data_IF_434472819223
#
_entry.id   IF_434472819223
#
_cell.length_a   1.000
_cell.length_b   1.000
_cell.length_c   1.000
_cell.angle_alpha   90.00
_cell.angle_beta   90.00
_cell.angle_gamma   90.00
#
_symmetry.space_group_name_H-M   'P 1'
#
loop_
_entity.id
_entity.type
_entity.pdbx_description
1 polymer ?
#
# COMPACT_ATOMS: atom_id res chain seq x y z
N UNK A 1 20.81 -80.23 -41.29
CA UNK A 1 19.94 -78.87 -41.47
C UNK A 1 19.20 -78.41 -40.42
N UNK A 2 19.67 -77.77 -39.45
CA UNK A 2 18.46 -76.84 -37.93
C UNK A 2 18.53 -75.86 -38.01
N UNK A 3 17.41 -75.11 -38.44
CA UNK A 3 16.88 -74.08 -38.41
C UNK A 3 17.52 -73.34 -37.69
N UNK A 4 18.01 -71.47 -37.43
CA UNK A 4 18.30 -70.69 -36.61
C UNK A 4 16.89 -69.66 -36.47
N UNK A 5 16.84 -69.90 -35.33
CA UNK A 5 15.77 -68.85 -34.75
C UNK A 5 16.00 -67.21 -34.51
N UNK A 6 15.77 -66.54 -35.30
CA UNK A 6 16.09 -64.98 -35.08
C UNK A 6 15.10 -64.94 -34.31
N UNK A 7 16.02 -63.80 -33.19
CA UNK A 7 15.14 -63.71 -31.69
C UNK A 7 15.06 -61.79 -32.31
N UNK A 8 13.77 -61.44 -32.58
CA UNK A 8 13.25 -60.02 -32.82
C UNK A 8 13.25 -59.25 -31.62
N UNK A 9 14.15 -58.14 -31.45
CA UNK A 9 13.80 -57.30 -29.81
C UNK A 9 13.33 -55.97 -30.50
N UNK A 10 12.15 -56.04 -30.21
CA UNK A 10 11.55 -54.62 -30.05
C UNK A 10 11.63 -53.48 -29.05
N UNK A 11 12.14 -53.17 -29.23
CA UNK A 11 12.82 -51.51 -28.07
C UNK A 11 11.54 -50.49 -27.85
N UNK A 12 10.77 -51.07 -27.30
CA UNK A 12 9.81 -49.66 -26.93
C UNK A 12 10.32 -48.74 -26.17
N UNK A 13 10.21 -47.22 -27.03
CA UNK A 13 10.57 -46.17 -26.57
C UNK A 13 9.46 -45.34 -25.71
N UNK A 14 9.63 -45.48 -24.89
CA UNK A 14 8.60 -44.77 -23.44
C UNK A 14 8.90 -43.49 -23.85
N UNK A 15 8.13 -42.45 -24.43
CA UNK A 15 7.57 -41.19 -24.63
C UNK A 15 7.22 -40.79 -23.43
N UNK A 16 7.99 -40.10 -22.34
CA UNK A 16 7.69 -39.39 -21.21
C UNK A 16 6.95 -38.43 -21.61
N UNK A 17 5.76 -37.55 -21.41
CA UNK A 17 5.16 -36.69 -22.08
C UNK A 17 5.87 -35.85 -20.92
N UNK A 18 6.02 -34.51 -20.48
CA UNK A 18 6.78 -33.91 -19.75
C UNK A 18 5.25 -33.06 -19.26
N UNK A 19 4.07 -33.20 -18.27
CA UNK A 19 3.19 -32.20 -18.31
C UNK A 19 3.71 -31.09 -17.99
N UNK A 20 3.17 -30.11 -18.85
CA UNK A 20 3.78 -28.76 -18.29
C UNK A 20 3.38 -28.48 -17.03
N UNK A 21 4.55 -28.07 -16.13
CA UNK A 21 4.20 -27.61 -14.79
C UNK A 21 3.73 -26.51 -14.90
N UNK A 22 2.39 -26.34 -14.16
CA UNK A 22 1.58 -25.13 -14.30
C UNK A 22 2.25 -24.53 -13.14
N UNK A 23 2.00 -23.35 -13.41
CA UNK A 23 3.13 -22.30 -12.44
C UNK A 23 1.85 -22.39 -11.29
N UNK A 24 2.45 -22.59 -10.08
CA UNK A 24 1.40 -22.65 -8.99
C UNK A 24 0.98 -21.40 -8.77
N UNK A 25 -0.03 -21.12 -8.97
CA UNK A 25 -0.81 -19.60 -8.09
C UNK A 25 -0.56 -19.32 -6.58
N UNK A 26 -0.13 -18.25 -6.25
CA UNK A 26 0.10 -17.81 -4.86
C UNK A 26 -1.19 -16.95 -4.72
N UNK A 27 -1.69 -17.13 -3.51
CA UNK A 27 -2.76 -16.17 -3.01
C UNK A 27 -2.36 -15.39 -1.67
N UNK A 28 -2.10 -14.08 -2.01
CA UNK A 28 -1.77 -13.33 -0.35
C UNK A 28 -2.61 -12.12 -0.01
N UNK A 29 -2.75 -11.72 1.04
CA UNK A 29 -3.76 -10.64 1.34
C UNK A 29 -2.64 -9.45 1.56
N UNK A 30 -3.14 -8.31 0.77
CA UNK A 30 -1.88 -7.11 1.72
C UNK A 30 -2.53 -6.20 2.36
N UNK A 31 -2.08 -5.13 2.85
CA UNK A 31 -2.32 -4.37 3.66
C UNK A 31 -1.61 -2.61 3.45
N UNK A 32 -2.34 -1.92 3.69
CA UNK A 32 -1.30 -0.44 4.17
C UNK A 32 -2.17 -0.40 5.43
N UNK A 33 -1.36 0.51 6.32
CA UNK A 33 -2.36 1.19 7.53
C UNK A 33 -0.93 2.14 7.81
N UNK A 34 -1.54 3.72 7.86
CA UNK A 34 -1.03 4.31 8.76
C UNK A 34 -1.79 3.84 10.04
N UNK A 35 -1.12 3.88 11.49
CA UNK A 35 -1.22 2.78 12.84
C UNK A 35 -0.31 4.17 13.27
N UNK A 36 -0.35 5.25 13.09
CA UNK A 36 -0.71 6.88 14.41
C UNK A 36 -0.04 6.10 15.74
N UNK A 37 1.42 6.10 15.41
CA UNK A 37 2.36 5.16 16.78
C UNK A 37 2.00 4.42 17.35
N UNK A 38 0.78 3.12 16.63
CA UNK A 38 0.84 1.86 16.99
C UNK A 38 -0.62 2.22 17.71
N UNK A 39 -1.32 3.28 17.38
CA UNK A 39 -2.42 3.61 18.61
C UNK A 39 -2.03 4.62 20.05
N UNK A 40 -0.84 4.51 19.89
CA UNK A 40 -0.72 5.19 21.57
C UNK A 40 -0.89 6.61 21.49
N UNK A 41 -1.09 7.38 19.93
CA UNK A 41 -1.33 8.64 19.91
C UNK A 41 -2.80 8.85 20.08
N UNK A 42 -3.84 7.94 19.25
CA UNK A 42 -5.36 7.63 19.54
C UNK A 42 -5.26 7.06 21.69
N UNK A 43 -4.13 7.25 22.26
CA UNK A 43 -4.73 6.46 23.62
C UNK A 43 -4.75 5.36 23.93
N UNK A 44 -4.39 4.30 22.93
CA UNK A 44 -4.77 2.73 22.51
C UNK A 44 -3.77 2.55 22.64
N UNK A 45 -3.70 0.98 23.03
CA UNK A 45 -2.55 0.51 23.94
C UNK A 45 -1.74 -0.34 22.07
N UNK A 46 -0.87 -0.89 21.39
CA UNK A 46 -0.42 -1.36 20.22
C UNK A 46 -1.16 -2.66 19.48
N UNK A 47 -1.82 -3.02 20.88
CA UNK A 47 -2.62 -4.66 20.91
C UNK A 47 -3.64 -4.33 19.85
N UNK A 48 -4.48 -2.66 19.76
CA UNK A 48 -5.61 -2.66 18.88
C UNK A 48 -4.77 -2.75 17.88
N UNK A 49 -3.73 -1.99 17.43
CA UNK A 49 -3.79 -2.05 16.32
C UNK A 49 -3.16 -4.09 15.51
N UNK A 50 -2.52 -4.52 16.40
CA UNK A 50 -2.92 -5.60 16.41
C UNK A 50 -3.58 -6.40 16.27
N UNK A 51 -5.15 -6.44 16.74
CA UNK A 51 -6.42 -6.52 16.64
C UNK A 51 -6.67 -6.21 15.20
N UNK A 52 -6.91 -4.95 14.62
CA UNK A 52 -7.31 -4.86 13.05
C UNK A 52 -6.46 -5.54 12.28
N UNK A 53 -5.22 -5.71 12.43
CA UNK A 53 -4.40 -6.61 11.39
C UNK A 53 -4.60 -8.11 11.48
N UNK A 54 -4.63 -8.47 13.04
CA UNK A 54 -5.60 -9.82 12.74
C UNK A 54 -7.04 -10.47 12.13
N UNK A 55 -7.89 -8.96 12.24
CA UNK A 55 -8.80 -9.09 11.95
C UNK A 55 -8.99 -9.18 10.02
N UNK A 56 -7.85 -8.38 9.33
CA UNK A 56 -7.96 -8.47 7.79
C UNK A 56 -7.05 -10.08 7.57
N UNK A 57 -5.65 -10.85 8.47
CA UNK A 57 -5.24 -11.83 8.49
C UNK A 57 -3.81 -11.49 7.43
N UNK A 58 -3.90 -10.48 6.97
CA UNK A 58 -2.81 -9.70 6.05
C UNK A 58 -1.71 -10.78 6.09
N UNK A 59 -0.53 -10.99 4.80
CA UNK A 59 0.27 -11.81 4.59
C UNK A 59 1.30 -10.41 4.54
N UNK A 60 1.48 -9.49 4.18
CA UNK A 60 2.35 -8.30 4.05
C UNK A 60 1.72 -7.24 4.40
N UNK A 61 2.38 -6.24 4.47
CA UNK A 61 1.55 -5.08 5.17
C UNK A 61 2.81 -3.67 4.90
N UNK A 62 2.27 -2.67 4.47
CA UNK A 62 2.96 -1.83 4.87
C UNK A 62 2.64 -0.72 6.11
N UNK A 63 3.11 -0.09 7.02
CA UNK A 63 2.69 0.41 7.94
C UNK A 63 3.33 1.97 8.55
N UNK A 64 2.85 3.13 8.62
CA UNK A 64 3.25 4.41 8.40
C UNK A 64 2.94 4.83 9.67
N UNK A 65 3.78 5.93 10.24
CA UNK A 65 3.87 6.71 11.48
C UNK A 65 3.95 5.37 12.54
N UNK A 66 4.85 4.90 12.75
CA UNK A 66 5.53 3.53 13.91
C UNK A 66 5.80 4.50 14.61
N UNK A 67 5.31 6.06 15.11
CA UNK A 67 6.25 6.68 16.03
C UNK A 67 5.06 7.62 16.96
N UNK A 68 5.22 8.01 18.12
CA UNK A 68 4.46 8.74 18.88
C UNK A 68 4.81 9.92 18.26
N UNK A 69 3.79 10.95 18.30
CA UNK A 69 4.17 12.54 17.81
C UNK A 69 5.05 13.15 19.64
N UNK A 70 4.96 12.56 20.34
CA UNK A 70 6.41 13.30 21.36
C UNK A 70 7.75 12.58 20.98
N UNK A 71 8.18 11.82 20.13
CA UNK A 71 9.23 11.20 19.80
C UNK A 71 10.04 12.00 19.05
N UNK A 72 11.40 11.95 19.59
CA UNK A 72 12.02 12.83 18.97
C UNK A 72 12.83 12.78 17.22
N UNK A 73 11.37 13.16 16.24
CA UNK A 73 11.68 13.15 14.92
C UNK A 73 12.44 14.42 14.02
N UNK A 74 12.82 13.76 12.65
CA UNK A 74 13.02 15.17 12.16
C UNK A 74 12.40 15.20 10.72
N UNK A 75 12.01 16.14 10.33
CA UNK A 75 10.96 16.54 9.01
C UNK A 75 11.21 15.31 7.58
N UNK A 76 12.60 14.95 7.65
CA UNK A 76 12.93 14.16 6.69
C UNK A 76 13.39 12.62 7.30
N UNK A 77 13.29 11.95 8.62
CA UNK A 77 13.84 11.05 9.28
C UNK A 77 12.80 10.56 10.77
N UNK A 78 12.30 9.81 10.65
CA UNK A 78 11.87 9.34 11.94
C UNK A 78 12.42 7.68 12.44
N UNK A 79 13.69 7.40 12.82
CA UNK A 79 14.35 6.41 13.27
C UNK A 79 13.79 5.78 14.18
N UNK A 80 13.74 4.43 14.80
CA UNK A 80 13.38 3.92 15.90
C UNK A 80 14.04 4.26 16.70
N UNK A 81 13.42 4.53 18.17
CA UNK A 81 13.86 4.77 18.97
C UNK A 81 13.31 3.43 20.71
N UNK A 82 14.69 3.00 20.81
CA UNK A 82 14.43 1.57 21.88
C UNK A 82 13.51 0.15 20.79
N UNK A 83 12.80 -0.64 21.45
CA UNK A 83 11.95 -1.55 20.18
C UNK A 83 10.87 -0.41 19.94
N UNK A 84 10.75 -0.60 18.38
CA UNK A 84 10.56 -0.18 17.41
C UNK A 84 8.81 -0.90 18.02
N UNK A 85 7.64 0.25 17.68
CA UNK A 85 6.38 -0.29 17.31
C UNK A 85 6.07 -1.45 16.30
N UNK A 86 6.47 -1.45 14.89
CA UNK A 86 7.08 -2.38 14.16
C UNK A 86 7.24 -4.15 14.80
N UNK A 87 8.66 -3.66 15.42
CA UNK A 87 8.67 -5.19 15.95
C UNK A 87 7.98 -5.07 17.49
N UNK A 88 7.38 -4.68 17.99
CA UNK A 88 6.21 -4.95 18.73
C UNK A 88 5.18 -5.66 17.98
N UNK A 89 4.72 -4.97 17.57
CA UNK A 89 3.69 -5.61 16.37
C UNK A 89 4.05 -6.98 15.62
N UNK A 90 4.87 -6.97 14.95
CA UNK A 90 5.66 -8.40 14.39
C UNK A 90 5.71 -9.58 15.51
N UNK A 91 6.17 -9.04 16.74
CA UNK A 91 6.26 -10.07 17.66
C UNK A 91 5.02 -10.75 18.20
N UNK A 92 3.80 -10.00 18.06
CA UNK A 92 2.49 -10.12 18.53
C UNK A 92 1.79 -11.09 17.37
N UNK A 93 2.34 -11.01 16.31
CA UNK A 93 1.66 -11.33 15.17
C UNK A 93 2.44 -12.84 14.64
N UNK A 94 3.84 -12.91 15.34
CA UNK A 94 4.60 -13.98 14.82
C UNK A 94 5.27 -13.58 13.33
N UNK A 95 5.54 -12.44 12.69
CA UNK A 95 5.92 -11.57 11.90
C UNK A 95 7.12 -11.57 11.97
N UNK A 96 7.92 -11.10 10.54
CA UNK A 96 9.33 -10.75 10.56
C UNK A 96 8.39 -9.26 10.07
N UNK A 97 9.83 -8.60 10.50
CA UNK A 97 9.66 -6.50 10.18
C UNK A 97 10.65 -6.05 9.80
N UNK A 98 10.77 -5.20 9.15
CA UNK A 98 11.35 -4.51 8.70
C UNK A 98 11.58 -2.60 8.94
N UNK A 99 12.19 -1.97 9.55
CA UNK A 99 12.26 -0.34 10.02
C UNK A 99 12.63 0.28 9.00
N UNK A 100 12.09 0.99 8.14
CA UNK A 100 13.02 1.57 6.89
C UNK A 100 13.29 3.06 8.20
N UNK A 101 14.93 3.17 7.76
CA UNK A 101 15.45 3.97 8.35
C UNK A 101 16.34 4.95 8.00
N UNK A 102 16.29 5.10 6.44
CA UNK A 102 17.21 6.03 5.73
C UNK A 102 16.55 7.32 5.83
N UNK A 103 17.01 8.30 5.69
CA UNK A 103 16.71 9.68 5.34
C UNK A 103 16.04 10.15 3.76
N UNK A 104 15.22 10.03 3.50
CA UNK A 104 15.01 10.38 2.76
C UNK A 104 13.07 11.05 2.27
N UNK A 105 12.80 11.81 1.27
CA UNK A 105 11.45 12.62 1.36
C UNK A 105 10.41 11.91 1.35
N UNK A 106 10.44 10.41 1.43
CA UNK A 106 9.13 9.26 1.18
C UNK A 106 9.28 8.51 2.34
N UNK A 107 9.77 8.99 3.31
CA UNK A 107 9.74 8.12 4.26
C UNK A 107 9.91 8.91 5.44
N UNK A 108 8.38 8.63 6.37
CA UNK A 108 8.86 9.09 7.42
C UNK A 108 8.04 7.81 8.47
N UNK A 109 8.61 7.60 9.92
CA UNK A 109 8.21 6.33 10.50
C UNK A 109 7.71 5.29 10.02
N UNK A 110 8.43 4.80 8.90
CA UNK A 110 7.73 3.69 8.09
C UNK A 110 8.43 2.27 8.50
N UNK A 111 7.73 0.90 8.39
CA UNK A 111 7.90 -0.24 8.13
C UNK A 111 7.22 -1.18 7.25
N UNK A 112 7.68 -2.31 7.46
CA UNK A 112 6.98 -3.37 6.50
C UNK A 112 7.29 -4.65 7.53
N UNK A 113 6.03 -4.94 7.35
CA UNK A 113 5.56 -6.43 8.39
C UNK A 113 5.38 -7.71 7.12
N UNK A 114 5.79 -9.15 7.25
CA UNK A 114 5.17 -9.65 6.91
C UNK A 114 5.41 -11.26 7.25
N UNK A 115 4.56 -11.89 7.08
CA UNK A 115 4.96 -13.53 7.37
C UNK A 115 5.63 -14.56 7.07
N UNK A 116 5.99 -14.00 6.12
CA UNK A 116 7.53 -14.53 5.21
C UNK A 116 8.72 -13.67 5.42
N UNK A 117 9.93 -14.67 5.18
CA UNK A 117 11.07 -14.10 5.39
C UNK A 117 11.38 -12.96 4.86
N UNK A 118 11.72 -11.48 5.62
CA UNK A 118 12.14 -10.45 4.83
C UNK A 118 13.70 -10.39 4.28
N UNK A 119 13.93 -10.08 3.14
CA UNK A 119 15.71 -10.21 2.58
C UNK A 119 16.07 -8.37 2.44
N UNK A 120 16.82 -8.36 1.35
CA UNK A 120 17.47 -7.19 1.10
C UNK A 120 16.67 -6.31 1.11
N UNK A 121 16.92 -4.44 1.31
CA UNK A 121 16.53 -3.36 1.20
C UNK A 121 16.71 -2.67 -0.35
N UNK A 122 15.78 -2.66 -0.95
CA UNK A 122 16.65 -1.18 -1.68
C UNK A 122 17.24 -0.06 -1.46
N UNK A 123 17.83 0.25 -2.56
CA UNK A 123 18.88 1.65 -2.43
C UNK A 123 18.88 2.71 -1.69
N UNK A 124 17.04 3.06 -2.04
CA UNK A 124 16.45 4.38 -1.13
C UNK A 124 15.69 3.78 -0.08
N UNK A 125 15.58 2.31 0.48
CA UNK A 125 15.32 1.68 1.44
C UNK A 125 13.33 1.57 1.69
N UNK A 126 13.59 2.14 0.25
CA UNK A 126 11.72 2.50 0.16
C UNK A 126 11.24 0.94 -0.10
N UNK A 127 11.75 -0.25 -0.10
CA UNK A 127 11.19 -1.53 -0.28
C UNK A 127 12.05 -2.88 -0.18
N UNK A 128 11.39 -3.86 -0.14
CA UNK A 128 12.41 -4.87 0.31
C UNK A 128 11.85 -6.28 0.07
N UNK A 129 13.24 -7.11 -0.63
CA UNK A 129 12.83 -8.28 -1.03
C UNK A 129 12.04 -9.12 0.05
N UNK A 130 10.68 -9.99 -0.45
CA UNK A 130 10.42 -11.37 1.08
C UNK A 130 10.27 -12.37 0.03
N UNK A 131 10.68 -13.35 0.22
CA UNK A 131 10.78 -14.68 0.30
C UNK A 131 9.50 -15.37 0.72
N UNK A 132 8.28 -15.33 -0.77
CA UNK A 132 6.79 -16.17 -0.77
C UNK A 132 7.31 -17.50 -0.76
N UNK A 133 7.57 -18.81 0.10
CA UNK A 133 7.73 -20.03 -0.37
C UNK A 133 8.23 -20.14 -1.37
N UNK A 134 9.19 -19.24 -1.72
CA UNK A 134 10.47 -19.95 -2.72
C UNK A 134 10.54 -18.88 -3.87
N UNK A 135 9.46 -17.82 -3.98
CA UNK A 135 9.06 -16.87 -4.62
C UNK A 135 9.40 -15.55 -4.13
N UNK A 136 9.91 -14.83 -5.70
CA UNK A 136 10.50 -13.34 -5.21
C UNK A 136 9.56 -12.42 -5.60
N UNK A 137 8.99 -11.64 -4.08
CA UNK A 137 8.26 -10.37 -3.90
C UNK A 137 9.02 -9.07 -3.53
N UNK A 138 8.34 -8.64 -4.05
CA UNK A 138 9.11 -6.78 -3.46
C UNK A 138 7.64 -6.21 -2.70
N UNK A 139 7.80 -5.98 -1.87
CA UNK A 139 7.22 -4.93 -0.86
C UNK A 139 7.57 -3.31 -0.81
N UNK A 140 6.98 -2.28 -1.10
CA UNK A 140 7.91 -1.39 -0.91
C UNK A 140 6.74 -0.34 -0.50
N UNK A 141 7.01 0.88 0.57
CA UNK A 141 6.20 1.16 1.95
C UNK A 141 6.83 3.01 1.91
N UNK A 142 5.80 4.01 1.60
CA UNK A 142 6.08 4.81 1.80
C UNK A 142 5.42 5.82 2.29
N UNK A 143 5.56 7.13 2.89
CA UNK A 143 4.87 7.86 3.71
C UNK A 143 5.39 9.42 2.92
N UNK A 144 4.25 9.77 2.39
CA UNK A 144 4.44 11.14 1.63
C UNK A 144 4.60 12.18 2.54
N UNK A 145 4.74 13.88 2.35
CA UNK A 145 4.45 14.80 3.10
C UNK A 145 2.95 15.03 2.71
N UNK A 146 2.84 15.58 3.82
CA UNK A 146 1.40 16.05 4.31
C UNK A 146 0.72 17.49 3.86
N UNK A 147 2.30 17.90 4.17
CA UNK A 147 1.99 19.32 3.80
C UNK A 147 2.85 20.27 2.72
N UNK A 148 2.06 20.86 1.64
CA UNK A 148 1.10 21.06 1.64
C UNK A 148 -0.11 20.48 0.99
N UNK A 149 -1.64 20.67 1.71
CA UNK A 149 -2.39 19.28 1.08
C UNK A 149 -2.80 20.01 0.41
N UNK A 150 -3.34 19.56 -0.89
CA UNK A 150 -3.70 20.13 -2.11
C UNK A 150 -5.56 20.08 -2.37
N UNK A 151 -6.72 19.41 -1.38
CA UNK A 151 -7.65 19.13 -1.34
C UNK A 151 -7.90 20.41 -0.17
N UNK A 152 -7.36 21.16 0.91
CA UNK A 152 -7.43 22.08 2.14
C UNK A 152 -7.05 23.38 1.06
N UNK A 153 -6.06 23.35 0.31
CA UNK A 153 -5.86 24.40 -0.53
C UNK A 153 -6.80 24.92 -1.51
N UNK A 154 -7.86 23.70 -2.26
CA UNK A 154 -8.92 24.17 -3.06
C UNK A 154 -10.15 24.65 -2.49
N UNK A 155 -10.12 24.15 -1.22
CA UNK A 155 -11.40 24.39 -0.01
C UNK A 155 -11.36 25.56 0.74
N UNK A 156 -9.91 26.23 0.29
CA UNK A 156 -9.87 27.40 1.61
C UNK A 156 -9.70 26.73 3.04
N UNK A 157 -9.45 25.41 3.38
CA UNK A 157 -9.20 24.83 4.61
C UNK A 157 -7.73 25.56 5.55
N UNK A 158 -7.47 26.20 6.05
CA UNK A 158 -6.54 26.83 7.08
C UNK A 158 -5.30 25.28 7.44
N UNK A 159 -4.29 25.32 6.57
CA UNK A 159 -3.12 24.36 6.96
C UNK A 159 -2.29 25.05 6.77
N UNK A 160 -1.43 25.39 7.80
CA UNK A 160 0.02 26.02 7.47
C UNK A 160 -0.17 26.97 6.33
N UNK A 161 1.05 27.96 6.02
CA UNK A 161 1.35 29.11 5.26
C UNK A 161 1.11 28.59 3.94
N UNK A 162 0.75 27.83 2.97
CA UNK A 162 0.72 27.44 1.81
C UNK A 162 -0.84 28.37 0.93
N UNK A 163 -0.84 28.59 0.36
CA UNK A 163 -1.60 29.65 -0.64
C UNK A 163 -2.79 28.83 -1.27
N UNK A 164 -3.84 29.00 -1.00
CA UNK A 164 -5.27 28.76 -1.56
C UNK A 164 -4.96 28.36 -2.89
N UNK A 165 -5.46 27.70 -3.75
CA UNK A 165 -5.52 27.04 -5.30
C UNK A 165 -6.87 27.43 -5.49
N UNK A 166 -7.44 27.13 -7.23
CA UNK A 166 -8.37 27.36 -7.64
C UNK A 166 -8.64 26.48 -9.01
N UNK A 167 -7.52 25.94 -9.18
CA UNK A 167 -7.71 25.13 -10.38
C UNK A 167 -6.98 23.90 -10.77
N UNK A 168 -7.53 23.19 -11.44
CA UNK A 168 -6.47 21.31 -11.52
C UNK A 168 -5.07 21.61 -11.51
N UNK A 169 -4.74 22.78 -12.79
CA UNK A 169 -3.47 23.05 -12.92
C UNK A 169 -2.59 23.34 -12.19
N UNK A 170 -3.24 24.35 -10.83
CA UNK A 170 -2.17 24.76 -9.52
C UNK A 170 -2.03 23.43 -8.97
N UNK A 171 -3.21 23.16 -8.73
CA UNK A 171 -2.98 21.81 -8.08
C UNK A 171 -2.27 20.26 -8.25
N UNK A 172 -2.40 20.04 -9.56
CA UNK A 172 -1.31 19.29 -10.05
C UNK A 172 0.01 19.76 -9.90
N UNK A 173 0.29 20.79 -10.31
CA UNK A 173 1.83 21.74 -9.80
C UNK A 173 2.42 21.37 -8.81
N UNK A 174 1.34 21.96 -7.57
CA UNK A 174 1.78 22.00 -6.48
C UNK A 174 1.85 20.53 -5.69
N UNK A 175 0.93 19.67 -6.15
CA UNK A 175 1.42 17.90 -5.64
C UNK A 175 2.67 17.55 -6.36
N UNK A 176 2.94 17.93 -7.76
CA UNK A 176 3.77 17.25 -8.11
C UNK A 176 5.32 18.28 -7.66
N UNK A 177 5.46 19.36 -7.32
CA UNK A 177 6.63 20.14 -6.66
C UNK A 177 6.78 19.51 -5.08
N UNK A 178 5.33 19.17 -4.64
CA UNK A 178 5.78 18.75 -3.15
C UNK A 178 6.09 17.29 -2.83
N UNK A 179 5.55 16.14 -3.71
CA UNK A 179 6.04 14.87 -3.93
C UNK A 179 6.65 13.91 -4.55
N UNK A 180 6.92 14.80 -6.22
CA UNK A 180 7.49 14.07 -6.93
C UNK A 180 9.42 13.83 -6.55
N UNK A 181 9.66 14.36 -6.06
CA UNK A 181 11.14 14.20 -5.66
C UNK A 181 10.75 12.50 -4.81
N UNK A 182 10.00 12.38 -4.06
CA UNK A 182 9.83 11.20 -3.68
C UNK A 182 9.41 9.75 -4.54
N UNK A 183 8.18 10.41 -5.66
CA UNK A 183 8.11 9.02 -6.22
C UNK A 183 9.63 9.09 -7.42
N UNK A 184 10.57 10.24 -7.70
CA UNK A 184 11.20 9.44 -8.54
C UNK A 184 12.01 8.32 -7.62
N UNK A 185 12.54 8.46 -6.19
CA UNK A 185 13.25 7.68 -5.68
C UNK A 185 12.55 6.31 -5.54
N UNK A 186 11.06 6.10 -5.47
CA UNK A 186 10.72 4.94 -6.18
C UNK A 186 10.52 4.66 -6.97
N UNK A 187 10.23 5.27 -8.26
CA UNK A 187 11.04 4.78 -9.49
C UNK A 187 12.38 4.26 -9.66
N UNK A 188 12.89 4.66 -9.13
CA UNK A 188 14.59 4.52 -9.21
C UNK A 188 14.69 3.23 -8.38
N UNK A 189 13.82 3.14 -7.14
CA UNK A 189 14.41 1.42 -6.42
C UNK A 189 13.51 0.31 -6.96
N UNK A 190 12.23 0.73 -8.15
CA UNK A 190 11.46 -0.26 -8.70
C UNK A 190 12.24 -1.08 -10.07
N UNK A 191 13.26 -0.63 -10.51
CA UNK A 191 14.31 -1.44 -10.77
C UNK A 191 15.26 -2.64 -10.15
N UNK A 192 15.04 -2.52 -8.47
CA UNK A 192 15.40 -3.72 -7.47
C UNK A 192 14.46 -5.04 -8.24
N UNK A 193 13.19 -4.90 -8.45
CA UNK A 193 12.10 -5.65 -8.04
C UNK A 193 11.47 -6.03 -9.73
N UNK A 194 12.62 -5.46 -10.84
CA UNK A 194 12.56 -5.95 -12.35
C UNK A 194 11.93 -7.78 -12.75
N UNK A 195 12.77 -8.02 -11.82
CA UNK A 195 12.72 -10.30 -11.97
C UNK A 195 12.09 -10.50 -10.92
N UNK A 196 11.10 -9.84 -9.74
CA UNK A 196 9.78 -10.31 -9.10
C UNK A 196 8.56 -10.82 -9.74
N UNK A 197 8.39 -11.83 -8.97
CA UNK A 197 7.16 -12.27 -9.62
C UNK A 197 5.62 -11.79 -9.38
N UNK A 198 5.76 -10.85 -7.91
CA UNK A 198 4.90 -9.62 -7.38
C UNK A 198 5.56 -8.30 -6.73
N UNK A 199 5.03 -7.57 -7.11
CA UNK A 199 5.38 -6.04 -6.38
C UNK A 199 4.34 -5.63 -6.25
N UNK A 200 4.43 -4.76 -4.81
CA UNK A 200 3.46 -4.49 -3.89
C UNK A 200 4.14 -2.74 -3.63
N UNK A 201 3.10 -1.74 -3.81
CA UNK A 201 3.33 -0.61 -3.17
C UNK A 201 2.01 -0.43 -2.08
N UNK A 202 2.57 0.10 -0.35
CA UNK A 202 1.86 0.66 0.20
C UNK A 202 2.02 1.70 0.48
N UNK A 203 1.27 3.00 1.19
CA UNK A 203 1.32 4.18 1.55
C UNK A 203 0.45 5.09 2.13
N UNK A 204 1.00 5.74 3.02
CA UNK A 204 0.08 7.70 2.95
C UNK A 204 0.32 8.13 2.26
N UNK A 205 0.13 8.57 1.26
CA UNK A 205 0.58 9.56 0.07
C UNK A 205 0.26 10.43 0.50
N UNK A 206 -0.57 11.09 1.04
CA UNK A 206 -1.09 12.44 1.71
C UNK A 206 -1.68 13.24 0.32
N UNK A 207 -1.89 12.28 -0.80
CA UNK A 207 -2.25 12.83 -2.21
C UNK A 207 -3.15 12.10 -2.48
N UNK A 208 -4.32 12.94 -2.43
CA UNK A 208 -5.39 11.91 -3.22
C UNK A 208 -5.50 10.91 -4.33
N UNK A 209 -6.35 10.12 -5.29
CA UNK A 209 -5.92 9.64 -6.44
C UNK A 209 -6.52 10.38 -7.34
N UNK A 210 -5.97 10.28 -8.62
CA UNK A 210 -6.50 10.44 -9.87
C UNK A 210 -7.77 10.07 -10.48
N UNK A 211 -7.83 8.64 -10.12
CA UNK A 211 -9.06 8.20 -9.92
C UNK A 211 -10.52 8.19 -9.09
N UNK A 212 -9.91 9.09 -7.83
CA UNK A 212 -11.38 9.58 -7.21
C UNK A 212 -11.76 10.98 -7.14
N UNK A 213 -10.69 11.98 -7.78
CA UNK A 213 -11.27 13.31 -7.73
C UNK A 213 -11.80 13.50 -9.51
N UNK A 214 -13.16 12.73 -10.43
CA UNK A 214 -13.53 12.54 -10.99
C UNK A 214 -15.00 13.89 -11.19
N UNK A 215 -15.33 13.79 -12.58
CA UNK A 215 -16.48 14.83 -12.69
C UNK A 215 -17.85 13.45 -11.86
N UNK A 216 -18.21 12.67 -12.05
CA UNK A 216 -18.59 11.99 -11.23
C UNK A 216 -18.85 12.28 -9.60
N UNK A 217 -17.57 12.08 -8.95
CA UNK A 217 -17.56 12.39 -7.19
C UNK A 217 -17.74 14.18 -7.03
N UNK A 218 -17.05 14.80 -8.10
CA UNK A 218 -17.40 16.41 -8.09
C UNK A 218 -19.18 16.40 -8.30
N UNK A 219 -19.58 15.84 -9.68
CA UNK A 219 -21.15 15.59 -9.12
C UNK A 219 -22.13 15.36 -7.89
N UNK A 220 -21.69 14.34 -7.38
CA UNK A 220 -22.05 13.75 -6.12
C UNK A 220 -21.52 14.48 -4.71
N UNK A 221 -20.73 15.40 -5.32
CA UNK A 221 -20.45 16.32 -3.96
C UNK A 221 -19.30 15.97 -2.99
N UNK A 222 -18.44 15.47 -3.49
CA UNK A 222 -18.00 14.75 -2.83
C UNK A 222 -16.43 15.56 -2.78
N UNK A 223 -15.99 16.42 -3.79
CA UNK A 223 -15.01 17.37 -3.96
C UNK A 223 -15.29 18.65 -5.12
N UNK A 224 -14.39 19.76 -4.76
CA UNK A 224 -15.31 20.85 -5.65
C UNK A 224 -14.72 20.79 -6.74
N UNK A 225 -13.62 20.23 -7.50
CA UNK A 225 -13.90 20.20 -8.91
C UNK A 225 -12.61 18.77 -9.23
N UNK A 226 -12.57 18.67 -10.61
CA UNK A 226 -11.72 17.68 -11.01
C UNK A 226 -10.44 17.73 -11.25
N UNK A 227 -9.14 16.73 -10.54
CA UNK A 227 -8.09 16.86 -10.28
C UNK A 227 -7.33 15.59 -11.01
N UNK A 228 -6.35 15.60 -11.58
CA UNK A 228 -5.71 14.44 -12.23
C UNK A 228 -4.47 14.44 -11.30
N UNK A 229 -4.45 14.34 -10.02
CA UNK A 229 -3.45 13.70 -9.00
C UNK A 229 -2.30 13.10 -9.20
N UNK A 230 -0.82 13.75 -9.97
CA UNK A 230 0.17 13.34 -10.06
C UNK A 230 0.86 11.79 -9.79
N UNK A 231 0.66 11.70 -8.31
CA UNK A 231 1.16 10.61 -7.81
C UNK A 231 0.90 9.11 -8.14
N UNK A 232 -0.29 9.24 -7.82
CA UNK A 232 -1.04 8.17 -8.09
C UNK A 232 -1.03 7.49 -9.64
N UNK A 233 -1.41 8.43 -10.78
CA UNK A 233 -0.96 8.38 -12.07
C UNK A 233 0.13 7.95 -12.54
N UNK A 234 1.45 8.55 -11.98
CA UNK A 234 2.60 8.22 -12.26
C UNK A 234 2.57 6.42 -11.88
N UNK A 235 2.41 6.02 -11.15
CA UNK A 235 2.55 4.47 -10.47
C UNK A 235 1.83 3.20 -11.25
N UNK A 236 0.73 3.93 -11.97
CA UNK A 236 0.16 3.59 -12.76
C UNK A 236 0.62 3.69 -13.77
N UNK A 237 0.69 4.74 -14.29
CA UNK A 237 1.39 5.10 -15.84
C UNK A 237 2.72 4.69 -16.33
N UNK A 238 3.39 5.11 -15.24
CA UNK A 238 4.79 5.05 -15.12
C UNK A 238 5.45 3.64 -14.79
N UNK A 239 4.64 3.14 -13.84
CA UNK A 239 5.48 1.87 -12.70
C UNK A 239 4.66 1.03 -13.29
N UNK A 240 3.36 0.76 -14.09
CA UNK A 240 2.66 -0.05 -14.78
C UNK A 240 2.10 -1.19 -13.64
N UNK A 241 1.51 -0.24 -12.23
CA UNK A 241 0.84 -0.90 -11.75
C UNK A 241 -0.62 -0.74 -11.79
N UNK A 242 -1.52 -1.54 -10.54
CA UNK A 242 -3.07 -1.51 -10.84
C UNK A 242 -3.32 -0.89 -9.21
N UNK A 243 -3.93 -0.19 -9.34
CA UNK A 243 -4.35 0.64 -7.80
C UNK A 243 -5.90 -0.96 -7.69
N UNK A 244 -5.26 -1.94 -6.22
CA UNK A 244 -5.93 -2.87 -6.24
C UNK A 244 -7.57 -2.47 -5.60
N UNK A 245 -7.55 -1.81 -5.20
CA UNK A 245 -9.08 -1.14 -4.15
C UNK A 245 -10.02 -0.60 -5.77
N UNK A 246 -9.65 -0.06 -6.52
CA UNK A 246 -10.47 0.71 -7.99
C UNK A 246 -9.76 -0.55 -8.99
N UNK A 247 -9.62 -1.71 -9.05
CA UNK A 247 -9.33 -2.24 -9.17
C UNK A 247 -10.93 -3.60 -9.18
N UNK A 248 -11.22 -3.88 -8.17
CA UNK A 248 -12.07 -4.10 -7.22
C UNK A 248 -13.25 -3.33 -7.25
N UNK A 249 -13.55 -2.48 -7.19
CA UNK A 249 -14.43 -1.02 -6.69
C UNK A 249 -13.67 0.31 -8.05
N UNK A 250 -14.15 -0.18 -9.37
CA UNK A 250 -14.03 1.00 -10.34
C UNK A 250 -14.73 2.39 -10.23
N UNK A 251 -15.98 2.52 -9.54
CA UNK A 251 -16.78 3.48 -9.38
C UNK A 251 -16.28 4.73 -8.09
N UNK A 252 -16.07 5.52 -8.06
CA UNK A 252 -15.25 6.38 -6.98
C UNK A 252 -17.14 6.69 -5.82
N UNK A 253 -18.20 6.89 -6.50
CA UNK A 253 -19.08 8.01 -6.10
C UNK A 253 -19.72 6.41 -5.63
N UNK A 254 -19.68 4.96 -6.28
CA UNK A 254 -20.49 4.24 -5.71
C UNK A 254 -19.42 3.31 -4.41
N UNK A 255 -18.34 3.49 -4.05
CA UNK A 255 -17.66 3.43 -3.18
C UNK A 255 -16.37 4.47 -2.78
N UNK A 256 -16.74 5.37 -2.36
CA UNK A 256 -16.24 6.21 -1.97
C UNK A 256 -14.15 6.19 -1.27
N UNK A 257 -14.52 5.18 -0.38
CA UNK A 257 -13.27 4.79 0.50
C UNK A 257 -12.59 5.45 1.03
N UNK A 258 -13.10 6.50 1.97
CA UNK A 258 -12.35 7.39 2.11
C UNK A 258 -11.15 7.16 3.44
N UNK A 259 -9.97 6.92 3.53
CA UNK A 259 -9.46 6.39 4.45
C UNK A 259 -8.70 7.40 5.77
N UNK A 260 -8.91 8.87 5.22
CA UNK A 260 -8.42 9.96 5.82
C UNK A 260 -10.26 10.63 5.42
N UNK A 261 -10.62 10.81 7.39
CA UNK A 261 -10.34 10.26 8.59
C UNK A 261 -11.68 9.98 8.99
N UNK A 262 -11.18 9.24 9.85
CA UNK A 262 -12.14 8.46 11.09
C UNK A 262 -12.77 8.96 12.23
N UNK A 263 -11.38 10.33 12.30
CA UNK A 263 -12.05 11.06 13.46
C UNK A 263 -12.40 12.65 13.28
N UNK A 264 -13.06 13.02 11.84
CA UNK A 264 -14.06 14.23 11.96
C UNK A 264 -15.70 13.48 11.23
N UNK A 265 -16.73 14.50 11.43
CA UNK A 265 -17.40 13.88 10.18
C UNK A 265 -17.26 14.73 8.84
N UNK A 266 -17.97 13.88 7.85
CA UNK A 266 -17.92 14.20 6.73
C UNK A 266 -18.13 15.53 6.55
N UNK A 267 -18.99 16.07 7.17
CA UNK A 267 -19.81 17.62 6.66
C UNK A 267 -18.72 18.99 7.45
N UNK A 268 -17.67 18.35 8.30
CA UNK A 268 -17.17 19.44 8.69
C UNK A 268 -16.19 20.21 8.18
N UNK A 269 -16.08 21.67 8.27
CA UNK A 269 -15.94 22.71 7.30
C UNK A 269 -14.44 22.92 7.48
N UNK A 270 -13.53 22.51 8.44
CA UNK A 270 -12.02 22.75 8.95
C UNK A 270 -11.53 21.14 8.58
N UNK A 271 -12.04 20.19 7.87
CA UNK A 271 -11.82 19.27 7.16
C UNK A 271 -12.02 18.76 6.14
N UNK A 272 -11.65 17.52 5.27
CA UNK A 272 -12.04 16.84 4.23
C UNK A 272 -11.63 15.63 4.01
N UNK A 273 -12.43 14.82 3.67
CA UNK A 273 -12.37 13.03 3.46
C UNK A 273 -11.89 13.01 1.88
N UNK A 274 -10.69 12.05 2.39
CA UNK A 274 -9.86 11.65 0.78
C UNK A 274 -9.65 10.48 1.14
N UNK A 275 -9.07 9.64 0.02
CA UNK A 275 -8.51 8.03 -0.18
C UNK A 275 -7.37 8.92 -0.03
N UNK A 276 -6.22 8.26 0.41
CA UNK A 276 -4.94 8.97 0.63
C UNK A 276 -3.98 8.01 1.14
N UNK A 277 -4.34 6.73 1.52
CA UNK A 277 -3.49 5.30 1.50
C UNK A 277 -4.07 4.52 0.65
N UNK A 278 -3.11 3.75 0.12
CA UNK A 278 -3.24 3.02 -0.77
C UNK A 278 -2.41 1.22 -0.83
N UNK A 279 -2.88 0.68 -1.77
CA UNK A 279 -2.25 -0.31 -1.84
C UNK A 279 -2.31 -0.88 -3.65
N UNK A 280 -1.43 -0.79 -3.99
CA UNK A 280 -1.11 -1.07 -5.88
C UNK A 280 -0.03 -2.45 -5.65
N UNK A 281 -0.39 -2.89 -6.87
CA UNK A 281 -0.07 -4.39 -7.29
C UNK A 281 0.50 -4.09 -8.80
N UNK A 282 1.40 -4.96 -8.78
CA UNK A 282 1.95 -5.53 -10.60
C UNK A 282 2.67 -7.01 -9.98
N UNK A 283 2.21 -7.77 -11.58
CA UNK A 283 2.38 -9.23 -11.56
C UNK A 283 2.03 -9.80 -12.57
N UNK A 284 3.07 -10.92 -13.28
CA UNK A 284 2.57 -11.52 -15.10
C UNK A 284 0.86 -11.46 -14.79
N UNK A 285 0.63 -12.35 -14.12
CA UNK A 285 -0.95 -12.82 -13.95
C UNK A 285 -1.43 -11.86 -12.78
N UNK A 286 -1.80 -11.04 -12.50
CA UNK A 286 -2.57 -10.66 -10.97
C UNK A 286 -4.15 -10.39 -11.28
N UNK A 287 -4.78 -11.26 -10.42
CA UNK A 287 -6.16 -11.21 -9.89
C UNK A 287 -6.02 -10.52 -8.60
N UNK A 288 -7.59 -9.40 -8.29
CA UNK A 288 -7.56 -8.95 -7.37
C UNK A 288 -9.02 -10.01 -7.33
N UNK A 289 -8.59 -10.70 -5.86
CA UNK A 289 -10.39 -11.18 -5.23
C UNK A 289 -11.15 -10.47 -4.90
N UNK A 290 -10.74 -9.62 -4.00
CA UNK A 290 -11.22 -8.95 -2.93
C UNK A 290 -10.49 -7.76 -2.53
N UNK A 291 -10.93 -6.70 -2.45
CA UNK A 291 -10.26 -5.14 -1.81
C UNK A 291 -11.32 -4.13 -1.07
N UNK A 292 -10.63 -3.64 0.45
CA UNK A 292 -11.76 -3.11 0.94
C UNK A 292 -11.15 -2.07 1.89
N UNK A 293 -11.78 -1.23 2.60
CA UNK A 293 -11.60 -0.72 3.83
C UNK A 293 -11.69 -1.32 5.09
N UNK A 294 -11.03 -1.12 6.03
CA UNK A 294 -10.96 -1.33 7.46
C UNK A 294 -11.16 -0.22 8.54
N UNK A 295 -11.84 -0.32 9.24
CA UNK A 295 -11.80 0.94 9.96
C UNK A 295 -13.66 1.02 11.20
N UNK A 296 -13.63 1.95 11.67
CA UNK A 296 -14.28 1.95 12.91
C UNK A 296 -15.97 1.99 12.35
N UNK A 297 -16.62 1.69 11.66
CA UNK A 297 -18.05 1.59 11.62
C UNK A 297 -18.78 1.48 9.74
N UNK A 298 -19.55 1.33 9.85
CA UNK A 298 -20.24 1.17 8.65
C UNK A 298 -20.93 2.49 8.30
N UNK A 299 -21.31 2.66 7.19
CA UNK A 299 -20.37 1.68 5.19
C UNK A 299 -19.00 2.53 5.57
N UNK A 300 -18.41 2.87 6.24
CA UNK A 300 -17.15 3.13 5.81
C UNK A 300 -16.06 2.51 5.87
N UNK A 301 -16.27 1.64 6.41
CA UNK A 301 -15.43 0.07 6.26
C UNK A 301 -16.16 -1.16 5.73
N UNK A 302 -15.65 -1.94 5.23
CA UNK A 302 -15.86 -3.42 4.81
C UNK A 302 -15.68 -4.32 5.64
N UNK A 303 -14.42 -4.08 6.54
CA UNK A 303 -14.21 -4.30 7.79
C UNK A 303 -13.96 -3.53 9.09
N UNK A 304 -15.19 -3.66 10.17
CA UNK A 304 -14.75 -3.10 11.26
C UNK A 304 -14.28 -3.64 12.40
N UNK A 305 -13.94 -2.90 13.18
CA UNK A 305 -12.57 -3.64 14.35
C UNK A 305 -12.93 -2.15 15.20
N UNK A 306 -13.12 -2.48 16.69
CA UNK A 306 -13.58 -1.91 17.22
C UNK A 306 -13.19 -2.11 18.71
N UNK A 307 -12.93 -1.05 19.68
CA UNK A 307 -11.92 0.07 19.11
C UNK A 307 -11.04 0.37 17.87
N UNK A 308 -11.17 1.56 17.31
CA UNK A 308 -10.28 1.56 16.57
C UNK A 308 -8.86 2.54 16.51
N UNK A 309 -8.03 2.17 16.52
CA UNK A 309 -6.45 2.85 17.01
C UNK A 309 -5.66 4.19 16.31
N UNK A 310 -6.25 4.34 15.13
CA UNK A 310 -5.66 5.31 13.98
C UNK A 310 -6.27 6.67 13.85
N UNK A 311 -6.40 7.37 13.17
CA UNK A 311 -7.15 8.26 12.54
C UNK A 311 -7.07 8.70 10.94
N UNK A 312 -6.35 7.00 10.66
CA UNK A 312 -6.83 6.85 9.42
C UNK A 312 -7.53 5.39 9.48
N UNK A 313 -8.14 5.08 8.32
CA UNK A 313 -8.72 3.55 8.02
C UNK A 313 -7.70 3.19 6.92
N UNK A 314 -7.81 1.48 6.90
CA UNK A 314 -6.47 0.86 6.83
C UNK A 314 -7.17 0.39 5.45
N UNK A 315 -6.65 -0.08 4.42
CA UNK A 315 -6.89 -0.64 3.15
C UNK A 315 -6.08 -2.16 3.25
N UNK A 316 -7.11 -2.88 1.89
CA UNK A 316 -6.60 -4.19 2.30
C UNK A 316 -6.55 -4.93 0.52
N UNK A 317 -6.14 -5.75 0.71
CA UNK A 317 -6.87 -7.05 -0.92
C UNK A 317 -6.31 -7.81 -0.97
N UNK A 318 -7.31 -9.09 -1.23
CA UNK A 318 -6.54 -10.26 -1.58
C UNK A 318 -6.43 -10.31 -3.30
N UNK A 319 -5.34 -10.96 -3.03
CA UNK A 319 -4.73 -11.36 -4.40
C UNK A 319 -4.13 -12.70 -4.86
N UNK A 320 -4.32 -12.72 -6.33
CA UNK A 320 -3.69 -14.12 -6.59
C UNK A 320 -2.40 -13.51 -8.12
N UNK A 321 -1.63 -14.41 -7.85
CA UNK A 321 -0.61 -14.04 -8.92
C UNK A 321 -0.16 -15.50 -9.45
#
# INVERSE_FOLDING_TARGET
MKPRLALSILTAFALLWAAPLRAQSTDLTVMSFNVWGGGVNAGKDVDETVAVIRAVNADIIGIQETRRESDPCTADSCPPVGESVAAKIAKALGYFHYDQSKENPALWANAILSRYPIGKATANDLGVEIDVKGRKVYAFNLHLTDFPYQPYQLLNIEYGPAPYLKTEAEAVEAARKARGPAIDLLMADLGAAKDAEAVFIFGDFNEPSHRDWTEGAVKAGYHPIVVRYPTTLRIEEEGGFVDLLRKAHPDPVAKPAFTWTPTSEPTAKDDHHDRIDFAFGRAKSLEVREAGIVGEKKPEADIVVTPWPSDHRAVYASVRF
#
